data_IF_654835934869
#
_entry.id   IF_654835934869
#
_cell.length_a   1.000
_cell.length_b   1.000
_cell.length_c   1.000
_cell.angle_alpha   90.00
_cell.angle_beta   90.00
_cell.angle_gamma   90.00
#
_symmetry.space_group_name_H-M   'P 1'
#
loop_
_entity.id
_entity.type
_entity.pdbx_description
1 polymer ?
#
# COMPACT_ATOMS: atom_id res chain seq x y z
N UNK A 1 30.11 44.41 -36.63
CA UNK A 1 28.04 44.06 -35.99
C UNK A 1 29.05 43.23 -35.26
N UNK A 2 28.46 43.85 -33.43
CA UNK A 2 28.67 43.18 -33.02
C UNK A 2 26.89 42.15 -32.14
N UNK A 3 27.18 41.07 -32.45
CA UNK A 3 25.49 40.38 -32.24
C UNK A 3 25.59 40.28 -30.15
N UNK A 4 25.01 40.69 -29.86
CA UNK A 4 24.81 40.40 -28.38
C UNK A 4 23.66 39.09 -28.19
N UNK A 5 24.16 38.12 -27.26
CA UNK A 5 23.15 36.76 -27.16
C UNK A 5 23.37 36.94 -26.13
N UNK A 6 21.83 37.44 -25.72
CA UNK A 6 21.20 37.72 -24.48
C UNK A 6 21.10 36.06 -24.05
N UNK A 7 21.73 35.68 -22.56
CA UNK A 7 20.92 34.01 -22.30
C UNK A 7 20.11 34.62 -21.17
N UNK A 8 19.18 34.21 -21.54
CA UNK A 8 17.90 33.97 -20.87
C UNK A 8 18.32 32.62 -19.59
N UNK A 9 18.41 33.40 -18.39
CA UNK A 9 18.91 31.99 -17.42
C UNK A 9 17.61 31.90 -16.68
N UNK A 10 16.62 30.81 -16.72
CA UNK A 10 15.55 29.82 -16.17
C UNK A 10 15.75 29.86 -15.13
N UNK A 11 15.46 30.64 -14.05
CA UNK A 11 15.93 30.15 -12.92
C UNK A 11 14.90 29.02 -12.64
N UNK A 12 14.81 27.79 -12.32
CA UNK A 12 14.53 26.82 -11.77
C UNK A 12 13.96 27.03 -10.46
N UNK A 13 13.07 27.13 -10.40
CA UNK A 13 13.01 27.90 -8.67
C UNK A 13 12.70 25.96 -7.89
N UNK A 14 13.36 25.77 -7.19
CA UNK A 14 13.62 24.70 -6.42
C UNK A 14 12.16 25.06 -5.76
N UNK A 15 11.26 23.51 -5.40
CA UNK A 15 9.92 23.69 -4.67
C UNK A 15 11.14 23.82 -3.26
N UNK A 16 10.79 24.67 -2.66
CA UNK A 16 10.72 24.87 -1.36
C UNK A 16 9.83 23.58 -0.11
N UNK A 17 10.62 22.94 0.26
CA UNK A 17 10.27 21.88 1.12
C UNK A 17 9.32 22.09 2.03
N UNK A 18 8.07 21.51 1.60
CA UNK A 18 6.74 21.90 2.67
C UNK A 18 6.83 21.35 4.00
N UNK A 19 7.03 22.04 5.04
CA UNK A 19 6.96 21.78 6.14
C UNK A 19 6.14 20.66 6.96
N UNK A 20 7.35 19.28 7.43
CA UNK A 20 6.80 18.20 7.48
C UNK A 20 6.32 18.14 9.15
N UNK A 21 5.32 17.81 9.27
CA UNK A 21 4.87 17.25 10.99
C UNK A 21 5.86 16.20 11.59
N UNK A 22 6.27 16.30 12.67
CA UNK A 22 6.98 15.28 13.11
C UNK A 22 5.52 14.23 13.16
N UNK A 23 6.76 12.84 13.07
CA UNK A 23 5.53 11.69 13.01
C UNK A 23 6.01 11.03 13.98
N UNK A 24 5.14 10.29 14.88
CA UNK A 24 5.18 9.60 16.30
C UNK A 24 4.41 8.61 15.62
N UNK A 25 4.93 7.39 15.51
CA UNK A 25 3.75 6.00 15.35
C UNK A 25 3.89 4.84 16.14
N UNK A 26 3.21 4.89 16.99
CA UNK A 26 2.85 3.68 18.62
C UNK A 26 3.95 4.43 19.33
N UNK A 27 4.05 5.78 19.89
CA UNK A 27 4.79 6.45 20.60
C UNK A 27 6.26 6.72 19.67
N UNK A 28 6.82 6.13 18.72
CA UNK A 28 8.02 6.21 18.72
C UNK A 28 8.13 7.16 17.11
N UNK A 29 9.02 8.13 17.61
CA UNK A 29 9.76 8.65 16.36
C UNK A 29 10.12 8.45 15.18
N UNK A 30 9.38 8.48 14.22
CA UNK A 30 10.09 8.30 12.89
C UNK A 30 10.10 9.35 11.88
N UNK A 31 10.76 8.85 10.79
CA UNK A 31 10.85 10.05 9.78
C UNK A 31 10.51 9.47 8.43
N UNK A 32 9.57 8.06 8.56
CA UNK A 32 8.98 7.47 7.43
C UNK A 32 7.82 7.38 7.32
N UNK A 33 6.89 7.47 6.72
CA UNK A 33 5.45 6.80 6.87
C UNK A 33 4.93 6.49 5.55
N UNK A 34 5.88 6.21 4.98
CA UNK A 34 5.16 6.23 3.62
C UNK A 34 5.03 4.68 3.24
N UNK A 35 6.20 4.14 4.18
CA UNK A 35 6.17 2.42 4.13
C UNK A 35 4.79 1.71 4.85
N UNK A 36 3.97 2.47 5.97
CA UNK A 36 3.65 1.88 6.09
C UNK A 36 2.21 1.40 5.54
N UNK A 37 1.66 0.24 5.48
CA UNK A 37 0.56 -0.20 4.66
C UNK A 37 -0.61 0.85 5.56
N UNK A 38 -1.79 1.17 4.86
CA UNK A 38 -3.21 2.22 5.22
C UNK A 38 -3.67 0.92 6.24
N UNK A 39 -3.85 -0.23 5.51
CA UNK A 39 -4.77 -1.17 6.23
C UNK A 39 -3.84 -1.73 7.68
N UNK A 40 -2.70 -1.25 7.74
CA UNK A 40 -2.33 -1.50 8.84
C UNK A 40 -2.40 -0.28 10.46
N UNK A 41 -3.31 0.73 9.82
CA UNK A 41 -3.41 1.81 10.26
C UNK A 41 -4.29 2.04 11.18
N UNK A 42 -4.46 2.44 12.61
CA UNK A 42 -5.74 1.88 13.31
C UNK A 42 -6.31 3.41 13.47
N UNK A 43 -5.46 4.30 13.50
CA UNK A 43 -5.93 5.93 14.03
C UNK A 43 -4.63 7.21 13.32
N UNK A 44 -5.39 7.82 12.84
CA UNK A 44 -4.52 9.06 12.96
C UNK A 44 -4.48 10.13 13.29
N UNK A 45 -4.00 10.94 14.32
CA UNK A 45 -4.32 12.04 14.88
C UNK A 45 -3.30 13.34 14.70
N UNK A 46 -3.60 14.86 14.35
CA UNK A 46 -3.40 15.56 14.28
C UNK A 46 -3.06 16.63 15.66
N UNK A 47 -1.91 16.66 16.32
CA UNK A 47 -1.84 17.81 16.74
C UNK A 47 -1.26 19.44 16.36
N UNK A 48 -1.53 20.41 16.38
CA UNK A 48 -1.23 21.28 16.01
C UNK A 48 -0.07 21.79 16.59
N UNK A 49 0.57 22.72 15.89
CA UNK A 49 1.85 23.61 16.08
C UNK A 49 2.12 24.91 17.32
N UNK A 50 1.42 24.22 18.67
CA UNK A 50 1.32 24.86 19.81
C UNK A 50 2.23 24.90 20.67
N UNK A 51 2.05 25.87 21.88
CA UNK A 51 3.36 25.91 22.82
C UNK A 51 2.88 24.10 23.70
N UNK A 52 1.39 24.19 23.50
CA UNK A 52 1.36 22.47 24.58
C UNK A 52 2.26 21.65 23.73
N UNK A 53 2.06 21.16 22.53
CA UNK A 53 2.56 20.56 21.45
C UNK A 53 3.95 20.61 21.30
N UNK A 54 4.13 21.46 21.39
CA UNK A 54 5.87 21.95 21.76
C UNK A 54 6.94 21.42 23.01
N UNK A 55 5.83 22.05 24.02
CA UNK A 55 6.87 21.60 25.01
C UNK A 55 6.46 19.90 25.85
N UNK A 56 5.51 19.60 24.75
CA UNK A 56 5.46 18.32 25.10
C UNK A 56 6.18 17.27 23.84
N UNK A 57 6.95 17.79 22.94
CA UNK A 57 7.32 16.82 21.55
C UNK A 57 8.39 17.80 21.48
N UNK A 58 9.00 18.65 22.10
CA UNK A 58 10.23 19.38 21.56
C UNK A 58 9.91 20.03 20.30
N UNK A 59 11.41 21.49 19.91
CA UNK A 59 11.00 21.93 18.83
C UNK A 59 11.18 20.96 17.52
N UNK A 60 10.95 19.83 17.51
CA UNK A 60 10.78 19.12 16.39
C UNK A 60 9.24 19.33 15.93
N UNK A 61 8.28 19.59 16.49
CA UNK A 61 6.85 19.69 16.99
C UNK A 61 6.95 20.84 16.46
N UNK A 62 6.97 22.06 15.37
CA UNK A 62 7.20 23.28 15.27
C UNK A 62 6.02 23.39 14.00
N UNK A 63 6.01 21.92 13.71
CA UNK A 63 5.33 21.95 12.24
C UNK A 63 3.94 21.08 12.77
N UNK A 64 3.57 20.82 14.12
CA UNK A 64 2.98 19.90 14.50
C UNK A 64 3.52 18.42 14.70
N UNK A 65 2.45 18.01 15.05
CA UNK A 65 2.69 16.61 15.16
C UNK A 65 1.50 15.31 14.50
N UNK A 66 2.14 14.22 14.04
CA UNK A 66 0.93 13.33 13.47
C UNK A 66 1.46 12.31 14.32
N UNK A 67 0.25 11.84 15.30
CA UNK A 67 0.43 10.54 16.11
C UNK A 67 0.00 9.60 15.04
N UNK A 68 0.34 8.35 14.91
CA UNK A 68 0.10 7.20 13.88
C UNK A 68 -0.36 5.91 15.11
N UNK A 69 -1.45 5.23 15.21
CA UNK A 69 -1.66 4.26 15.89
C UNK A 69 -1.39 3.13 14.95
N UNK A 70 -0.70 1.95 15.32
CA UNK A 70 -0.77 0.82 13.93
C UNK A 70 -1.60 -0.06 14.85
N UNK A 71 -2.34 -1.09 13.85
CA UNK A 71 -3.19 -2.20 14.42
C UNK A 71 -2.12 -3.64 14.85
N UNK A 72 -0.45 -3.09 14.58
CA UNK A 72 0.06 -4.31 14.71
C UNK A 72 1.54 -3.67 15.07
N UNK A 73 2.31 -4.14 16.13
CA UNK A 73 3.46 -3.60 16.54
C UNK A 73 4.48 -4.36 15.37
N UNK A 74 4.15 -5.81 14.74
CA UNK A 74 4.49 -6.03 13.79
C UNK A 74 3.62 -6.61 12.64
N UNK A 75 4.09 -6.30 11.22
CA UNK A 75 3.22 -6.18 10.24
C UNK A 75 3.45 -8.10 10.08
N UNK A 76 2.13 -8.75 9.44
CA UNK A 76 2.29 -9.44 8.60
C UNK A 76 3.53 -9.92 7.81
N UNK A 77 4.16 -10.96 7.55
CA UNK A 77 5.49 -11.13 6.28
C UNK A 77 5.44 -12.13 5.95
N UNK A 78 5.04 -11.92 4.31
CA UNK A 78 5.02 -13.33 3.39
C UNK A 78 6.57 -13.37 3.15
N UNK A 79 7.01 -14.49 3.25
CA UNK A 79 8.50 -14.63 3.07
C UNK A 79 8.72 -15.91 1.94
N UNK A 80 7.60 -16.48 1.54
CA UNK A 80 7.98 -17.16 0.01
C UNK A 80 8.39 -16.65 -1.51
N UNK A 81 8.49 -15.24 -1.33
CA UNK A 81 8.46 -13.65 -2.05
C UNK A 81 8.56 -12.46 -1.90
N UNK A 82 8.92 -11.94 -2.43
CA UNK A 82 9.20 -9.91 -2.31
C UNK A 82 7.38 -9.76 -1.77
N UNK A 83 6.79 -9.74 -2.81
CA UNK A 83 5.09 -9.68 -2.11
C UNK A 83 4.40 -11.09 -2.67
N UNK A 84 3.08 -10.96 -2.27
CA UNK A 84 2.32 -11.80 -2.29
C UNK A 84 1.74 -12.02 -3.27
N UNK A 85 1.28 -10.62 -4.10
CA UNK A 85 0.78 -10.43 -5.50
C UNK A 85 1.43 -10.89 -6.15
N UNK A 86 2.87 -10.55 -6.21
CA UNK A 86 4.35 -11.87 -7.44
C UNK A 86 3.97 -12.57 -7.23
N UNK A 87 4.24 -13.69 -5.61
CA UNK A 87 4.38 -14.90 -5.82
C UNK A 87 2.67 -15.61 -6.50
N UNK A 88 1.58 -14.83 -5.97
CA UNK A 88 0.52 -15.58 -6.55
C UNK A 88 0.12 -15.52 -8.54
N UNK A 89 0.84 -14.46 -8.60
CA UNK A 89 0.59 -13.99 -10.10
C UNK A 89 1.60 -15.07 -10.45
N UNK A 90 2.83 -15.50 -10.46
CA UNK A 90 4.01 -16.60 -10.60
C UNK A 90 3.10 -17.74 -10.47
N UNK A 91 2.23 -18.28 -10.34
CA UNK A 91 1.31 -19.31 -9.45
C UNK A 91 0.67 -19.50 -10.31
N UNK A 92 -0.44 -18.49 -11.41
CA UNK A 92 -1.45 -18.84 -12.32
C UNK A 92 -0.64 -18.51 -13.33
N UNK A 93 -1.09 -20.00 -13.90
CA UNK A 93 -1.12 -20.17 -15.42
C UNK A 93 -1.65 -19.10 -16.21
N UNK A 94 -1.73 -17.81 -17.02
CA UNK A 94 -2.22 -16.97 -17.89
C UNK A 94 -1.86 -16.46 -19.10
N UNK A 95 -1.74 -17.11 -20.72
CA UNK A 95 -0.81 -17.07 -21.82
C UNK A 95 -1.01 -15.66 -22.10
N UNK A 96 -0.42 -14.96 -22.82
CA UNK A 96 -0.32 -13.75 -23.47
C UNK A 96 -1.25 -13.32 -24.75
N UNK A 97 -1.54 -14.56 -25.14
CA UNK A 97 -2.52 -14.33 -25.89
C UNK A 97 -3.93 -13.96 -25.32
N UNK A 98 -4.27 -14.92 -23.96
CA UNK A 98 -5.47 -14.63 -23.37
C UNK A 98 -5.80 -13.16 -22.82
N UNK A 99 -7.16 -12.83 -23.28
CA UNK A 99 -7.29 -11.35 -22.67
C UNK A 99 -6.68 -10.63 -21.35
N UNK A 100 -6.77 -9.39 -21.60
CA UNK A 100 -6.14 -8.96 -20.25
C UNK A 100 -7.65 -9.21 -19.24
N UNK A 101 -7.19 -9.49 -18.33
CA UNK A 101 -8.07 -9.61 -16.69
C UNK A 101 -7.98 -9.33 -15.53
N UNK A 102 -8.40 -8.82 -14.76
CA UNK A 102 -8.11 -8.52 -13.46
C UNK A 102 -9.55 -9.48 -12.12
N UNK A 103 -8.97 -9.33 -11.16
CA UNK A 103 -9.21 -9.27 -9.69
C UNK A 103 -8.75 -8.80 -8.94
N UNK A 104 -9.25 -8.62 -8.07
CA UNK A 104 -8.87 -7.57 -6.43
C UNK A 104 -10.31 -8.75 -5.43
N UNK A 105 -8.89 -9.13 -4.04
CA UNK A 105 -9.85 -9.51 -3.46
C UNK A 105 -8.62 -9.01 -1.99
N UNK A 106 -9.76 -8.92 -0.74
CA UNK A 106 -9.23 -8.88 0.41
C UNK A 106 -9.46 -10.18 0.92
N UNK A 107 -8.08 -10.24 1.67
CA UNK A 107 -7.56 -11.88 2.40
C UNK A 107 -7.75 -11.52 3.96
N UNK A 108 -7.22 -12.32 4.33
CA UNK A 108 -6.90 -12.07 6.42
C UNK A 108 -5.98 -13.08 6.47
N UNK A 109 -5.18 -12.42 6.91
CA UNK A 109 -3.95 -13.79 7.39
C UNK A 109 -4.47 -14.18 8.97
N UNK A 110 -4.29 -15.45 8.87
CA UNK A 110 -4.74 -15.59 10.20
C UNK A 110 -3.52 -15.78 10.93
N UNK A 111 -3.91 -15.85 12.90
CA UNK A 111 -2.73 -16.16 13.34
C UNK A 111 -2.09 -17.21 13.57
N UNK A 112 -2.70 -18.05 12.72
CA UNK A 112 -1.78 -19.74 12.41
C UNK A 112 -0.68 -19.08 11.15
N UNK A 113 -0.70 -17.95 10.28
CA UNK A 113 -0.04 -17.61 9.35
C UNK A 113 -0.68 -17.68 8.24
N UNK A 114 -2.19 -18.82 8.17
CA UNK A 114 -2.90 -19.04 7.05
C UNK A 114 -3.50 -17.65 6.24
N UNK A 115 -3.72 -18.11 5.29
CA UNK A 115 -4.70 -16.85 4.18
C UNK A 115 -5.65 -17.08 4.11
N UNK A 116 -6.78 -16.41 4.53
CA UNK A 116 -8.15 -16.37 3.74
C UNK A 116 -8.94 -15.71 2.96
N UNK A 117 -9.57 -16.15 2.05
CA UNK A 117 -10.04 -15.07 1.24
C UNK A 117 -11.33 -14.16 1.62
N UNK A 118 -11.01 -13.28 2.39
CA UNK A 118 -12.90 -12.72 3.09
C UNK A 118 -13.81 -11.82 2.25
N UNK A 119 -13.41 -11.34 0.76
CA UNK A 119 -14.17 -10.44 0.14
C UNK A 119 -13.80 -10.77 -1.75
N UNK A 120 -14.66 -11.30 -2.36
CA UNK A 120 -14.11 -10.59 -3.87
C UNK A 120 -14.62 -8.90 -3.62
N UNK A 121 -13.23 -8.21 -4.24
CA UNK A 121 -13.74 -6.48 -4.85
C UNK A 121 -14.14 -6.42 -6.30
N UNK A 122 -13.63 -6.82 -7.30
CA UNK A 122 -13.90 -7.13 -8.35
C UNK A 122 -12.89 -8.51 -9.28
N UNK A 123 -13.74 -8.67 -10.15
CA UNK A 123 -13.32 -9.75 -10.96
C UNK A 123 -13.88 -9.92 -12.41
N UNK A 124 -12.87 -9.62 -13.53
CA UNK A 124 -12.94 -9.43 -15.06
C UNK A 124 -13.16 -10.65 -15.65
N UNK A 125 -12.75 -11.55 -14.90
CA UNK A 125 -12.64 -13.00 -15.62
C UNK A 125 -12.71 -14.21 -14.61
N UNK A 126 -13.88 -15.11 -15.22
CA UNK A 126 -13.94 -16.35 -14.33
C UNK A 126 -12.98 -17.00 -14.06
N UNK A 127 -12.46 -17.38 -14.99
CA UNK A 127 -11.09 -18.48 -15.39
C UNK A 127 -10.04 -17.70 -14.92
N UNK A 128 -9.72 -16.25 -14.54
CA UNK A 128 -7.99 -16.10 -13.62
C UNK A 128 -8.92 -15.77 -12.11
N UNK A 129 -10.22 -15.55 -11.77
CA UNK A 129 -10.55 -16.11 -10.55
C UNK A 129 -10.58 -17.18 -10.08
N UNK A 130 -11.03 -18.34 -10.75
CA UNK A 130 -10.41 -19.97 -10.58
C UNK A 130 -9.02 -19.91 -9.95
N UNK A 131 -8.24 -19.89 -11.08
CA UNK A 131 -7.16 -19.99 -10.72
C UNK A 131 -6.35 -19.25 -10.13
N UNK A 132 -6.40 -18.23 -9.47
CA UNK A 132 -5.95 -17.19 -8.59
C UNK A 132 -6.65 -17.56 -6.74
N UNK A 133 -7.84 -18.22 -6.71
CA UNK A 133 -8.40 -18.72 -5.56
C UNK A 133 -7.87 -19.62 -4.87
N UNK A 134 -7.39 -20.81 -6.32
CA UNK A 134 -6.76 -21.77 -6.26
C UNK A 134 -5.26 -21.83 -5.63
N UNK A 135 -4.57 -20.79 -5.89
CA UNK A 135 -3.25 -20.54 -5.77
C UNK A 135 -3.20 -19.79 -4.69
N UNK A 136 -4.16 -18.79 -4.11
CA UNK A 136 -4.55 -18.71 -2.78
C UNK A 136 -4.41 -19.72 -1.85
N UNK A 137 -4.93 -20.54 -1.98
CA UNK A 137 -5.21 -21.59 -1.15
C UNK A 137 -4.25 -22.77 -0.60
N UNK A 138 -3.34 -23.24 -1.96
CA UNK A 138 -1.96 -23.68 -1.79
C UNK A 138 -0.59 -22.59 -1.54
N UNK A 139 -0.97 -21.16 -1.02
CA UNK A 139 0.21 -20.52 -1.08
C UNK A 139 0.78 -20.81 0.29
N UNK A 140 1.77 -20.75 0.47
CA UNK A 140 2.91 -20.99 1.84
C UNK A 140 2.08 -20.33 3.19
N UNK A 141 2.37 -20.55 4.40
CA UNK A 141 2.60 -19.86 5.38
C UNK A 141 3.02 -18.12 5.29
N UNK A 142 2.29 -17.30 5.94
CA UNK A 142 3.37 -16.22 6.29
C UNK A 142 3.38 -16.21 7.55
N UNK A 143 4.60 -15.27 8.13
CA UNK A 143 4.90 -15.06 9.83
C UNK A 143 3.59 -14.10 9.91
N UNK A 144 2.91 -14.54 10.78
CA UNK A 144 1.17 -13.59 11.04
C UNK A 144 1.85 -12.13 11.60
N UNK A 145 0.79 -10.83 11.63
CA UNK A 145 0.99 -10.24 12.58
C UNK A 145 0.81 -10.36 14.14
N UNK A 146 1.52 -9.59 14.63
CA UNK A 146 1.71 -9.21 16.25
C UNK A 146 1.59 -7.76 16.78
N UNK A 147 0.65 -8.44 18.19
CA UNK A 147 0.10 -6.83 18.68
C UNK A 147 0.77 -7.53 20.57
N UNK A 148 1.98 -7.01 20.80
CA UNK A 148 1.86 -6.63 21.82
C UNK A 148 2.81 -8.31 22.42
N UNK A 149 3.70 -9.17 21.34
CA UNK A 149 4.01 -10.26 21.31
C UNK A 149 3.04 -11.42 21.11
N UNK A 150 1.74 -11.56 20.52
CA UNK A 150 1.02 -12.20 20.27
C UNK A 150 0.43 -12.22 19.11
N UNK A 151 0.25 -13.07 18.10
CA UNK A 151 -0.23 -12.86 17.05
C UNK A 151 -1.78 -13.06 16.77
N UNK A 152 -1.98 -12.00 16.02
CA UNK A 152 -3.32 -11.69 15.43
C UNK A 152 -3.35 -11.94 14.26
N UNK A 153 -4.88 -11.68 13.70
CA UNK A 153 -5.41 -11.46 12.14
C UNK A 153 -4.94 -10.25 11.75
N UNK A 154 -4.62 -10.37 10.42
CA UNK A 154 -4.52 -8.92 10.04
C UNK A 154 -4.59 -9.01 8.22
N UNK A 155 -5.45 -8.16 8.10
CA UNK A 155 -6.13 -7.58 6.78
C UNK A 155 -5.17 -7.42 5.31
N UNK A 156 -5.15 -7.88 3.94
CA UNK A 156 -4.97 -7.30 3.13
C UNK A 156 -5.20 -7.21 2.04
N UNK A 157 -4.98 -6.44 0.84
CA UNK A 157 -5.68 -6.52 -0.39
C UNK A 157 -4.81 -7.54 -1.33
N UNK A 158 -4.96 -7.86 -2.10
CA UNK A 158 -4.27 -9.05 -3.63
C UNK A 158 -5.01 -8.43 -4.65
N UNK A 159 -4.21 -7.91 -5.54
CA UNK A 159 -4.06 -7.14 -7.11
C UNK A 159 -3.32 -8.46 -7.86
N UNK A 160 -4.64 -9.06 -8.66
CA UNK A 160 -3.86 -9.70 -9.67
C UNK A 160 -4.25 -8.90 -11.37
N UNK A 161 -3.55 -8.65 -11.85
CA UNK A 161 -4.10 -8.13 -13.64
C UNK A 161 -2.56 -9.37 -14.73
N UNK A 162 -3.31 -9.63 -15.35
CA UNK A 162 -2.55 -10.27 -16.16
C UNK A 162 -3.27 -10.74 -17.43
N UNK A 163 -2.34 -10.85 -18.92
CA UNK A 163 -0.75 -10.48 -18.78
C UNK A 163 -0.66 -9.26 -18.16
N UNK A 164 0.28 -9.65 -17.44
CA UNK A 164 1.05 -8.41 -16.79
C UNK A 164 1.37 -7.11 -17.78
N UNK A 165 1.32 -5.92 -17.57
CA UNK A 165 1.28 -4.73 -18.10
C UNK A 165 0.59 -4.64 -19.49
N UNK A 166 -0.38 -5.64 -19.62
CA UNK A 166 -1.82 -5.61 -21.04
C UNK A 166 -2.75 -4.10 -20.23
N UNK A 167 -3.03 -3.53 -21.00
CA UNK A 167 -4.32 -2.76 -20.68
C UNK A 167 -5.52 -3.10 -20.74
N UNK A 168 -6.35 -3.00 -19.75
CA UNK A 168 -7.65 -3.12 -19.69
C UNK A 168 -8.64 -3.24 -21.17
N UNK A 169 -9.33 -3.90 -21.27
CA UNK A 169 -10.34 -3.26 -21.85
C UNK A 169 -10.98 -2.16 -21.50
N UNK A 170 -11.12 -1.03 -22.24
CA UNK A 170 -12.28 0.16 -22.28
C UNK A 170 -13.92 -0.33 -21.52
N UNK A 171 -14.61 -0.66 -20.62
CA UNK A 171 -15.73 -0.43 -20.31
C UNK A 171 -16.56 0.50 -21.62
N UNK A 172 -17.02 0.20 -22.19
CA UNK A 172 -18.21 1.04 -23.08
C UNK A 172 -18.98 0.66 -22.49
N UNK A 173 -19.61 2.10 -21.69
CA UNK A 173 -21.25 2.08 -21.08
C UNK A 173 -21.67 2.53 -22.19
N UNK A 174 -22.69 1.67 -22.81
CA UNK A 174 -24.08 2.00 -23.93
C UNK A 174 -24.98 2.46 -23.05
N UNK A 175 -24.79 3.82 -23.00
CA UNK A 175 -25.81 4.83 -22.77
C UNK A 175 -27.23 4.58 -23.63
N UNK A 176 -28.06 3.82 -23.76
CA UNK A 176 -29.53 3.52 -24.14
C UNK A 176 -30.30 5.04 -23.86
N UNK A 177 -30.32 5.58 -25.12
CA UNK A 177 -31.34 6.88 -25.24
C UNK A 177 -32.48 6.48 -25.49
#
# INVERSE_FOLDING_TARGET
LLLYILFLAAAVRAATPRPQPLYIVNGKETSEIRSIPPEDIENVEMLPADEETIARYGDKAANGVMLVTLRYDQSAVFTADSTFSGYIARQVKWGDDEPAARIVLRYTVTPEGDTVVAQELESTDSRLKRRVLKAVAEAPRWTPARKNGTPVESEGILHIQLPEGKLMPRQVELVWR
#
